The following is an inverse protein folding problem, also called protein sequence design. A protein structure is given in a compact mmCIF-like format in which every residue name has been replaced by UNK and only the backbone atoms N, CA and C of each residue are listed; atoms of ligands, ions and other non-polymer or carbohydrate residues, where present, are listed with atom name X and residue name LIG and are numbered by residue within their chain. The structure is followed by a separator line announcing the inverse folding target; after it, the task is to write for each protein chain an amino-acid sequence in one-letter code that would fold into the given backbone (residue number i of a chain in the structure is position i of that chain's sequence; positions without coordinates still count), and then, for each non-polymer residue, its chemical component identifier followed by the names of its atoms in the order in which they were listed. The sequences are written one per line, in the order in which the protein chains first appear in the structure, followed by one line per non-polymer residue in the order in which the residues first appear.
data_IF_871563064341
#
_entry.id   IF_871563064341
#
_cell.length_a   1.000
_cell.length_b   1.000
_cell.length_c   1.000
_cell.angle_alpha   90.00
_cell.angle_beta   90.00
_cell.angle_gamma   90.00
#
_symmetry.space_group_name_H-M   'P 1'
#
loop_
_entity.id
_entity.type
_entity.pdbx_description
1 polymer ?
#
# COMPACT_ATOMS: atom_id res chain seq x y z
N UNK A 1 -10.76 8.02 1.84
CA UNK A 1 -9.97 8.42 1.61
C UNK A 1 -9.37 10.12 1.23
N UNK A 2 -8.59 9.78 2.12
CA UNK A 2 -8.07 11.31 2.11
C UNK A 2 -7.70 11.64 1.00
N UNK A 3 -6.84 10.94 -0.08
CA UNK A 3 -6.44 11.67 -1.21
C UNK A 3 -7.93 12.24 -2.04
N UNK A 4 -8.70 11.15 -1.99
CA UNK A 4 -9.79 12.19 -2.48
C UNK A 4 -10.84 13.29 -2.04
N UNK A 5 -10.40 13.37 -0.44
CA UNK A 5 -10.49 15.07 -0.48
C UNK A 5 -9.24 16.01 -0.56
N UNK A 6 -7.93 15.60 -1.30
CA UNK A 6 -6.85 16.85 -1.46
C UNK A 6 -7.61 17.17 -3.07
N UNK A 7 -8.29 16.04 -4.17
CA UNK A 7 -8.27 15.82 -5.31
C UNK A 7 -9.75 16.82 -5.74
N UNK A 8 -10.32 16.83 -4.15
CA UNK A 8 -11.93 17.58 -4.09
C UNK A 8 -11.77 18.97 -3.27
N UNK A 9 -10.68 19.18 -2.65
CA UNK A 9 -9.51 20.61 -2.58
C UNK A 9 -9.13 21.37 -2.75
N UNK A 10 -7.82 22.09 -1.97
CA UNK A 10 -6.95 23.35 -3.04
C UNK A 10 -6.21 22.64 -3.71
N UNK A 11 -6.11 22.31 -4.94
CA UNK A 11 -4.97 21.78 -6.05
C UNK A 11 -5.74 21.19 -6.98
N UNK A 12 -7.37 20.81 -6.54
CA UNK A 12 -8.17 19.85 -7.16
C UNK A 12 -7.63 18.29 -8.00
N UNK A 13 -8.49 18.13 -8.88
CA UNK A 13 -8.30 16.34 -9.59
C UNK A 13 -6.29 16.41 -9.21
N UNK A 14 -5.96 17.24 -9.67
CA UNK A 14 -4.40 17.52 -10.23
C UNK A 14 -3.30 16.48 -9.13
N UNK A 15 -3.87 17.23 -8.07
CA UNK A 15 -2.54 16.65 -6.61
C UNK A 15 -3.19 16.01 -6.10
N UNK A 16 -4.46 15.46 -5.92
CA UNK A 16 -4.88 13.83 -5.40
C UNK A 16 -5.15 12.64 -6.48
N UNK A 17 -4.84 13.09 -7.48
CA UNK A 17 -4.63 11.90 -8.76
C UNK A 17 -3.63 11.82 -9.31
N UNK A 18 -3.69 10.58 -10.42
CA UNK A 18 -2.25 10.15 -11.50
C UNK A 18 -2.46 11.37 -12.29
N UNK A 19 -3.18 12.37 -12.77
CA UNK A 19 -3.44 13.55 -13.47
C UNK A 19 -1.69 14.19 -13.49
N UNK A 20 -1.33 14.45 -11.76
CA UNK A 20 0.18 15.05 -11.69
C UNK A 20 1.08 14.34 -11.91
N UNK A 21 0.86 12.79 -11.82
CA UNK A 21 2.04 11.93 -11.88
C UNK A 21 2.46 11.63 -13.91
N UNK A 22 1.36 12.07 -14.50
CA UNK A 22 1.19 11.90 -15.60
C UNK A 22 1.79 13.29 -16.25
N UNK A 23 1.78 14.34 -15.56
CA UNK A 23 1.58 15.60 -16.19
C UNK A 23 3.55 15.97 -15.51
N UNK A 24 3.65 15.01 -14.83
CA UNK A 24 5.50 15.07 -14.51
C UNK A 24 6.35 14.36 -15.63
N UNK A 25 5.45 12.81 -15.59
CA UNK A 25 6.14 12.19 -16.47
C UNK A 25 6.41 12.64 -17.90
N UNK A 26 5.34 13.63 -18.59
CA UNK A 26 5.68 14.45 -19.34
C UNK A 26 6.41 14.95 -19.39
N UNK A 27 7.37 15.66 -18.80
CA UNK A 27 8.47 16.61 -18.81
C UNK A 27 9.72 16.06 -18.95
N UNK A 28 9.69 14.72 -18.52
CA UNK A 28 10.61 13.57 -18.50
C UNK A 28 11.07 13.35 -19.96
N UNK A 29 12.74 12.62 -19.71
CA UNK A 29 12.58 12.20 -20.98
C UNK A 29 12.63 10.36 -20.33
N UNK A 30 12.41 9.34 -21.53
CA UNK A 30 12.27 8.10 -21.33
C UNK A 30 13.19 7.36 -21.72
N UNK A 31 14.89 7.98 -22.38
CA UNK A 31 15.67 6.98 -22.20
C UNK A 31 17.10 8.19 -23.20
N UNK A 32 18.48 7.95 -22.45
CA UNK A 32 19.74 8.26 -23.14
C UNK A 32 19.45 8.22 -24.62
N UNK A 33 18.46 7.57 -25.20
CA UNK A 33 17.86 7.15 -26.61
C UNK A 33 17.22 7.77 -27.47
N UNK A 34 15.90 8.42 -26.48
CA UNK A 34 14.78 9.09 -27.17
C UNK A 34 14.51 9.86 -26.03
N UNK A 35 14.55 11.15 -26.70
CA UNK A 35 14.40 12.34 -25.89
C UNK A 35 12.39 13.02 -25.66
N UNK A 36 11.49 11.64 -25.97
CA UNK A 36 10.19 11.89 -25.87
C UNK A 36 9.98 11.30 -24.74
N UNK A 37 8.55 11.79 -24.08
CA UNK A 37 8.37 10.87 -22.51
C UNK A 37 7.99 9.70 -22.89
N UNK A 38 8.22 9.43 -21.42
CA UNK A 38 8.05 7.73 -21.00
C UNK A 38 6.37 7.46 -21.57
N UNK A 39 6.01 6.41 -22.18
CA UNK A 39 4.55 5.57 -22.51
C UNK A 39 3.96 5.54 -21.12
N UNK A 40 3.06 6.14 -20.61
CA UNK A 40 1.83 5.77 -19.45
C UNK A 40 0.75 4.70 -19.83
N UNK A 41 1.31 3.50 -18.82
CA UNK A 41 -0.02 2.60 -18.50
C UNK A 41 -0.30 2.99 -17.25
N UNK A 42 -1.73 2.72 -16.92
CA UNK A 42 -2.28 2.49 -15.56
C UNK A 42 -3.00 1.61 -15.57
N UNK A 43 -3.14 0.84 -14.23
CA UNK A 43 -3.68 -0.13 -13.85
C UNK A 43 -4.39 0.36 -12.24
N UNK A 44 -5.77 -0.26 -11.93
CA UNK A 44 -6.43 -0.33 -10.58
C UNK A 44 -6.69 -1.49 -10.62
N UNK A 45 -6.17 -2.01 -9.61
CA UNK A 45 -6.20 -2.89 -9.30
C UNK A 45 -7.66 -3.68 -8.27
N UNK A 46 -8.05 -2.35 -7.88
CA UNK A 46 -9.19 -2.13 -7.04
C UNK A 46 -10.61 -2.34 -7.79
N UNK A 47 -10.87 -2.04 -9.06
CA UNK A 47 -11.49 -1.74 -9.74
C UNK A 47 -12.36 -2.94 -10.42
N UNK A 48 -12.49 -3.85 -9.50
CA UNK A 48 -13.00 -5.15 -10.16
C UNK A 48 -14.59 -5.58 -10.10
N UNK A 49 -15.69 -4.34 -9.72
CA UNK A 49 -16.64 -4.38 -10.43
C UNK A 49 -17.32 -3.96 -11.41
N UNK A 50 -17.57 -4.48 -12.43
CA UNK A 50 -18.35 -3.79 -13.96
C UNK A 50 -19.81 -3.21 -13.55
N UNK A 51 -19.99 -1.72 -13.90
CA UNK A 51 -21.18 -1.66 -14.31
C UNK A 51 -21.63 -1.02 -15.30
N UNK A 52 -22.56 -1.56 -16.03
CA UNK A 52 -23.20 -1.51 -17.22
C UNK A 52 -23.88 -0.50 -17.98
N UNK A 53 -24.66 0.25 -16.55
CA UNK A 53 -24.98 1.63 -16.72
C UNK A 53 -24.03 2.37 -17.53
N UNK A 54 -23.11 2.20 -16.29
CA UNK A 54 -22.32 3.18 -16.44
C UNK A 54 -20.62 2.99 -17.75
N UNK A 55 -20.97 2.29 -17.64
CA UNK A 55 -19.93 1.43 -18.80
C UNK A 55 -18.43 1.46 -18.39
N UNK A 56 -18.09 1.19 -16.89
CA UNK A 56 -16.78 1.02 -16.92
C UNK A 56 -16.90 0.34 -14.87
N UNK A 57 -15.31 0.15 -15.32
CA UNK A 57 -15.20 -1.07 -13.60
C UNK A 57 -15.44 0.40 -12.64
N UNK A 58 -15.51 -0.27 -11.48
CA UNK A 58 -15.76 0.53 -10.20
C UNK A 58 -15.10 -0.16 -9.15
N UNK A 59 -14.69 0.95 -7.77
CA UNK A 59 -14.02 -0.28 -6.74
C UNK A 59 -15.48 -0.62 -5.87
N UNK A 60 -15.28 -1.82 -5.10
CA UNK A 60 -16.51 -2.78 -4.10
C UNK A 60 -17.01 -1.34 -3.70
N UNK A 61 -16.37 -0.01 -2.99
CA UNK A 61 -16.53 0.38 -2.52
C UNK A 61 -17.57 1.44 -3.11
N UNK A 62 -17.05 1.77 -4.42
CA UNK A 62 -17.81 3.00 -5.40
C UNK A 62 -19.08 2.25 -5.93
N UNK A 63 -19.07 0.90 -5.65
CA UNK A 63 -20.43 0.29 -6.43
C UNK A 63 -21.35 0.51 -5.50
N UNK A 64 -21.21 0.45 -4.46
CA UNK A 64 -21.97 1.07 -3.25
C UNK A 64 -22.91 2.28 -3.52
N UNK A 65 -22.11 3.27 -3.32
CA UNK A 65 -22.67 4.82 -3.70
C UNK A 65 -22.89 4.94 -5.30
N UNK A 66 -23.21 3.83 -6.25
CA UNK A 66 -24.46 4.38 -7.44
C UNK A 66 -25.67 4.61 -6.86
N UNK A 67 -26.65 6.12 -7.72
CA UNK A 67 -27.66 6.17 -6.97
C UNK A 67 -28.37 5.17 -7.19
N UNK A 68 -29.38 5.21 -6.22
CA UNK A 68 -30.18 3.80 -6.66
C UNK A 68 -31.98 4.50 -6.81
N UNK A 69 -33.10 3.73 -7.57
CA UNK A 69 -33.92 4.27 -8.19
C UNK A 69 -34.98 4.94 -6.90
N UNK A 70 -34.52 4.50 -5.48
CA UNK A 70 -35.75 4.83 -4.44
C UNK A 70 -34.99 4.78 -3.06
N UNK A 71 -35.50 5.67 -2.01
CA UNK A 71 -34.81 5.24 -1.01
C UNK A 71 -35.03 4.39 -0.02
N UNK A 72 -35.97 3.82 -0.67
CA UNK A 72 -36.02 2.28 0.42
C UNK A 72 -35.59 0.76 -0.74
N UNK A 73 -34.68 1.43 -1.63
CA UNK A 73 -34.01 0.05 -2.63
C UNK A 73 -33.39 -0.60 -1.44
N UNK A 74 -32.90 -1.69 -1.21
CA UNK A 74 -32.13 -2.49 -0.34
C UNK A 74 -30.75 -2.36 -1.29
N UNK A 75 -30.42 -1.61 -2.27
CA UNK A 75 -28.98 -1.41 -2.94
C UNK A 75 -28.77 -2.52 -3.78
N UNK A 76 -27.55 -2.10 -4.51
CA UNK A 76 -27.21 -3.04 -5.52
C UNK A 76 -26.63 -4.42 -5.36
N UNK A 77 -27.03 -5.72 -5.45
CA UNK A 77 -26.73 -7.15 -5.18
C UNK A 77 -25.05 -7.14 -6.56
N UNK A 78 -24.50 -7.41 -6.27
CA UNK A 78 -23.30 -8.14 -6.98
C UNK A 78 -23.63 -9.58 -7.73
N UNK A 79 -23.84 -9.54 -9.20
CA UNK A 79 -24.36 -10.30 -9.97
C UNK A 79 -23.26 -10.89 -11.09
N UNK A 80 -22.91 -12.33 -10.45
CA UNK A 80 -21.64 -12.77 -11.63
C UNK A 80 -21.85 -12.91 -12.49
N UNK A 81 -21.04 -13.11 -13.47
CA UNK A 81 -21.07 -12.56 -14.83
C UNK A 81 -21.72 -11.25 -15.76
N UNK A 82 -22.45 -10.31 -15.02
CA UNK A 82 -22.69 -9.35 -15.31
C UNK A 82 -21.82 -8.46 -14.54
N UNK A 83 -21.34 -8.00 -13.19
CA UNK A 83 -21.04 -7.04 -12.70
C UNK A 83 -19.62 -7.68 -12.75
N UNK A 84 -19.22 -8.50 -13.33
CA UNK A 84 -17.99 -9.04 -13.16
C UNK A 84 -16.95 -9.30 -14.75
N UNK A 85 -16.21 -8.90 -14.38
CA UNK A 85 -14.92 -9.26 -15.65
C UNK A 85 -14.18 -10.33 -15.51
N UNK A 86 -14.11 -11.08 -16.79
CA UNK A 86 -13.51 -12.40 -17.00
C UNK A 86 -12.08 -12.28 -16.95
N UNK A 87 -10.92 -12.53 -16.17
CA UNK A 87 -9.62 -12.69 -15.68
C UNK A 87 -9.07 -10.91 -14.75
N UNK A 88 -10.73 -10.45 -14.80
CA UNK A 88 -10.04 -9.45 -14.05
C UNK A 88 -11.14 -9.90 -12.40
N UNK A 89 -11.25 -10.98 -11.91
CA UNK A 89 -12.27 -10.76 -11.38
C UNK A 89 -11.82 -10.75 -9.43
N UNK A 90 -10.38 -10.70 -9.08
CA UNK A 90 -9.71 -10.14 -8.06
C UNK A 90 -8.78 -9.52 -8.41
N UNK A 91 -7.67 -9.10 -7.12
CA UNK A 91 -6.77 -8.32 -7.60
C UNK A 91 -5.85 -9.02 -8.43
N UNK A 92 -5.58 -9.94 -7.61
CA UNK A 92 -4.48 -10.50 -8.38
C UNK A 92 -4.13 -11.53 -9.85
N UNK A 93 -5.64 -11.61 -10.08
CA UNK A 93 -5.68 -12.04 -11.25
C UNK A 93 -5.66 -10.66 -12.17
N UNK A 94 -6.25 -9.33 -11.85
CA UNK A 94 -6.35 -8.23 -12.81
C UNK A 94 -4.86 -7.44 -12.73
N UNK A 95 -3.98 -8.29 -11.78
CA UNK A 95 -2.39 -7.93 -12.29
C UNK A 95 -1.59 -8.77 -13.10
N UNK A 96 -2.39 -10.09 -12.96
CA UNK A 96 -1.66 -11.50 -13.89
C UNK A 96 -2.33 -10.84 -15.21
N UNK A 97 -3.06 -10.49 -15.64
CA UNK A 97 -3.93 -9.97 -16.79
C UNK A 97 -3.24 -9.10 -17.39
N UNK A 98 -3.07 -7.74 -16.28
CA UNK A 98 -2.52 -6.73 -17.22
C UNK A 98 -1.17 -6.76 -17.41
N UNK A 99 -0.68 -7.60 -16.56
CA UNK A 99 1.11 -7.92 -17.18
C UNK A 99 1.33 -8.88 -18.37
N UNK A 100 0.08 -10.21 -18.55
CA UNK A 100 0.09 -10.93 -19.91
C UNK A 100 -0.45 -9.77 -20.85
N UNK A 101 -0.77 -8.83 -20.40
CA UNK A 101 -1.16 -8.11 -21.64
C UNK A 101 -0.47 -7.46 -22.38
N UNK A 102 0.22 -6.55 -21.06
CA UNK A 102 1.49 -5.82 -22.08
C UNK A 102 2.69 -6.91 -22.42
N UNK A 103 2.74 -7.66 -21.97
CA UNK A 103 4.00 -8.71 -22.47
C UNK A 103 3.49 -9.10 -23.88
N UNK A 104 2.26 -8.85 -24.46
CA UNK A 104 1.54 -9.17 -25.72
C UNK A 104 1.78 -7.94 -26.76
N UNK A 105 1.81 -6.54 -26.07
CA UNK A 105 2.03 -5.37 -27.22
C UNK A 105 3.08 -4.57 -26.92
N UNK A 106 4.12 -5.45 -25.91
CA UNK A 106 5.74 -4.48 -25.79
C UNK A 106 6.71 -5.00 -26.65
N UNK A 107 7.33 -4.60 -27.21
CA UNK A 107 8.12 -4.69 -28.10
C UNK A 107 9.46 -5.99 -26.95
N UNK A 108 10.22 -7.05 -27.55
CA UNK A 108 11.20 -7.14 -26.08
C UNK A 108 12.04 -6.39 -25.91
N UNK A 109 12.39 -5.22 -26.99
CA UNK A 109 13.51 -4.25 -26.38
C UNK A 109 12.73 -3.51 -24.76
N UNK A 110 11.32 -3.28 -24.97
CA UNK A 110 10.99 -2.70 -24.12
C UNK A 110 11.36 -2.61 -22.91
N UNK A 111 11.95 -1.45 -22.02
CA UNK A 111 11.80 -1.13 -20.53
C UNK A 111 10.75 -0.75 -19.68
N UNK A 112 10.83 -1.11 -18.96
CA UNK A 112 9.53 -0.74 -18.08
C UNK A 112 10.30 -0.26 -16.41
N UNK A 113 9.77 0.69 -16.09
CA UNK A 113 9.53 0.85 -15.01
C UNK A 113 8.74 1.33 -14.25
N UNK A 114 8.24 0.17 -13.25
CA UNK A 114 7.11 0.05 -12.33
C UNK A 114 6.92 0.65 -11.16
N UNK A 115 5.71 1.27 -10.80
CA UNK A 115 5.40 2.00 -9.61
C UNK A 115 4.45 1.25 -9.17
N UNK A 116 4.29 1.08 -8.22
CA UNK A 116 3.13 0.73 -7.26
C UNK A 116 2.96 1.18 -5.93
N UNK A 117 1.41 1.18 -5.62
CA UNK A 117 1.00 2.43 -4.68
C UNK A 117 -0.16 1.73 -3.61
N UNK A 118 -0.24 1.57 -2.42
CA UNK A 118 -0.19 1.14 -1.47
C UNK A 118 -0.30 -0.30 -1.20
N UNK A 119 -1.39 -1.35 -1.43
CA UNK A 119 -1.63 -2.48 -1.52
C UNK A 119 -1.18 -3.15 -2.94
N UNK A 120 -0.78 -2.02 -3.85
CA UNK A 120 -0.70 -2.86 -5.02
C UNK A 120 1.34 -3.56 -5.47
N UNK A 121 1.66 -2.41 -4.13
CA UNK A 121 3.14 -2.94 -3.65
C UNK A 121 3.31 -4.42 -3.25
N UNK A 122 2.51 -5.09 -2.40
CA UNK A 122 2.48 -6.51 -2.30
C UNK A 122 1.50 -7.35 -3.15
N UNK A 123 0.83 -6.77 -3.79
CA UNK A 123 0.19 -7.44 -5.23
C UNK A 123 1.31 -7.87 -5.93
N UNK A 124 2.24 -6.50 -6.67
CA UNK A 124 2.99 -6.50 -7.79
C UNK A 124 4.25 -7.17 -6.88
N UNK A 125 4.41 -7.50 -5.99
CA UNK A 125 5.60 -8.22 -5.55
C UNK A 125 5.72 -9.88 -5.44
N UNK A 126 4.10 -9.89 -4.72
CA UNK A 126 3.75 -11.36 -4.68
C UNK A 126 3.76 -11.74 -6.43
N UNK A 127 2.92 -11.53 -7.40
CA UNK A 127 3.06 -11.97 -8.92
C UNK A 127 4.71 -11.79 -9.11
N UNK A 128 5.44 -10.94 -9.09
CA UNK A 128 6.91 -10.79 -9.48
C UNK A 128 8.00 -12.10 -8.73
N UNK A 129 7.13 -12.56 -7.50
CA UNK A 129 8.02 -13.41 -6.46
C UNK A 129 8.26 -15.16 -7.16
N UNK A 130 7.09 -15.19 -8.01
CA UNK A 130 6.90 -16.86 -8.94
C UNK A 130 7.42 -16.76 -9.73
N UNK A 131 8.01 -17.55 -10.30
CA UNK A 131 9.95 -17.95 -10.78
C UNK A 131 8.97 -17.97 -12.33
N UNK A 132 8.45 -18.50 -12.87
CA UNK A 132 7.45 -18.26 -13.75
C UNK A 132 7.57 -16.61 -14.52
N UNK A 133 6.86 -16.15 -13.64
CA UNK A 133 6.63 -14.48 -14.23
C UNK A 133 7.59 -13.68 -13.90
N UNK A 134 8.82 -13.89 -13.17
CA UNK A 134 9.73 -13.33 -13.18
C UNK A 134 10.76 -13.36 -14.32
N UNK A 135 10.84 -14.94 -14.55
CA UNK A 135 11.37 -14.91 -15.73
C UNK A 135 11.04 -14.73 -16.86
N UNK A 136 9.45 -14.26 -17.23
CA UNK A 136 9.09 -13.27 -18.41
C UNK A 136 9.12 -12.48 -18.42
N UNK A 137 9.64 -11.10 -16.90
CA UNK A 137 9.20 -10.11 -16.75
C UNK A 137 10.75 -9.42 -16.18
N UNK A 138 11.51 -10.40 -15.98
CA UNK A 138 13.27 -10.09 -15.09
C UNK A 138 14.14 -9.17 -16.45
N UNK A 139 13.78 -9.10 -17.74
CA UNK A 139 14.67 -8.52 -18.95
C UNK A 139 13.83 -7.64 -19.32
N UNK A 140 12.38 -6.68 -19.28
CA UNK A 140 11.82 -6.23 -19.19
C UNK A 140 11.80 -4.50 -18.20
N UNK A 141 12.09 -5.46 -16.80
CA UNK A 141 11.75 -4.68 -15.53
C UNK A 141 13.47 -3.54 -15.81
N UNK A 142 13.11 -2.27 -15.69
CA UNK A 142 14.65 -1.57 -15.75
C UNK A 142 14.17 -0.59 -13.87
N UNK A 143 13.61 0.25 -13.29
CA UNK A 143 13.42 0.42 -12.13
C UNK A 143 12.14 -0.26 -11.42
N UNK A 144 12.07 0.00 -9.88
CA UNK A 144 10.74 -0.27 -9.19
C UNK A 144 10.70 0.82 -8.29
N UNK A 145 8.99 1.22 -7.90
CA UNK A 145 9.05 2.51 -7.12
C UNK A 145 7.69 1.48 -5.89
N UNK A 146 7.81 1.57 -4.86
CA UNK A 146 7.15 1.14 -3.76
C UNK A 146 6.46 2.84 -2.73
N UNK A 147 5.71 2.90 -2.94
CA UNK A 147 4.80 4.49 -2.56
C UNK A 147 3.58 3.72 -1.45
N UNK A 148 3.97 3.05 -0.39
CA UNK A 148 2.87 3.59 1.02
C UNK A 148 3.91 2.02 1.85
N UNK A 149 2.64 1.69 2.33
CA UNK A 149 3.20 0.07 3.60
C UNK A 149 3.29 -1.02 2.65
N UNK A 150 4.73 -1.20 2.58
CA UNK A 150 5.62 -2.09 2.31
C UNK A 150 4.88 -3.24 3.75
N UNK A 151 4.20 -4.23 3.15
CA UNK A 151 5.02 -5.32 4.20
C UNK A 151 5.98 -6.49 3.93
N UNK A 152 7.10 -7.30 4.88
CA UNK A 152 7.96 -7.78 4.44
C UNK A 152 7.36 -8.97 3.63
N UNK A 153 7.85 -8.88 2.31
CA UNK A 153 7.85 -10.05 1.71
C UNK A 153 8.70 -11.21 1.84
N UNK A 154 8.16 -12.00 2.19
CA UNK A 154 9.15 -13.10 2.66
C UNK A 154 9.56 -13.77 1.19
N UNK A 155 9.80 -13.04 0.32
CA UNK A 155 10.54 -13.35 -1.52
C UNK A 155 10.99 -14.61 -1.31
N UNK A 156 10.94 -15.53 -2.14
CA UNK A 156 11.06 -16.76 -2.46
C UNK A 156 12.21 -16.06 -3.24
N UNK A 157 12.20 -15.56 -4.25
CA UNK A 157 12.68 -15.52 -5.27
C UNK A 157 14.31 -14.79 -5.35
N UNK A 158 15.31 -15.43 -5.22
CA UNK A 158 16.36 -14.26 -4.37
C UNK A 158 16.58 -13.62 -5.92
N UNK A 159 16.55 -13.91 -7.08
CA UNK A 159 16.80 -12.68 -7.98
C UNK A 159 15.81 -11.39 -8.10
N UNK A 160 14.54 -11.76 -7.63
CA UNK A 160 14.00 -10.74 -7.58
C UNK A 160 14.19 -10.20 -6.12
N UNK A 161 14.86 -10.58 -5.07
CA UNK A 161 15.10 -9.74 -4.08
C UNK A 161 16.42 -8.97 -4.27
N UNK A 162 17.27 -9.40 -5.50
CA UNK A 162 18.75 -8.66 -5.60
C UNK A 162 18.46 -7.76 -6.77
N UNK A 163 17.40 -7.52 -7.53
CA UNK A 163 16.61 -6.55 -8.14
C UNK A 163 16.03 -5.62 -7.30
N UNK A 164 15.35 -6.00 -6.38
CA UNK A 164 15.07 -4.91 -5.16
C UNK A 164 15.77 -4.31 -4.35
N UNK A 165 16.97 -5.04 -4.25
CA UNK A 165 18.26 -4.15 -3.10
C UNK A 165 18.60 -2.64 -4.43
N UNK A 166 19.17 -3.51 -5.42
CA UNK A 166 19.98 -2.83 -6.50
C UNK A 166 18.74 -1.59 -7.12
N UNK A 167 18.01 -1.98 -7.58
CA UNK A 167 17.16 -0.91 -8.60
C UNK A 167 15.47 -0.61 -8.22
N UNK A 168 15.06 -1.33 -6.82
CA UNK A 168 13.60 -0.83 -6.16
C UNK A 168 14.36 0.36 -5.22
N UNK A 169 13.15 1.67 -5.03
CA UNK A 169 12.96 2.37 -4.05
C UNK A 169 12.01 2.35 -3.22
N UNK A 170 11.47 2.54 -1.75
CA UNK A 170 10.23 2.89 -1.31
C UNK A 170 10.52 3.89 -0.60
N UNK A 171 9.21 4.52 -0.93
CA UNK A 171 9.02 5.89 -0.27
C UNK A 171 7.91 5.32 0.90
N UNK A 172 8.00 5.70 2.21
CA UNK A 172 7.41 5.46 3.73
C UNK A 172 6.92 6.55 4.41
N UNK A 173 5.96 6.71 5.11
CA UNK A 173 5.68 7.45 5.94
C UNK A 173 6.77 7.35 6.87
N UNK A 174 6.91 9.07 7.52
CA UNK A 174 7.70 9.44 7.99
C UNK A 174 7.60 11.23 8.32
N UNK A 175 8.34 11.40 9.19
CA UNK A 175 8.43 12.83 9.68
C UNK A 175 9.70 13.29 9.50
N UNK A 176 10.78 12.31 9.27
CA UNK A 176 11.91 12.93 8.26
C UNK A 176 11.31 13.95 7.53
N UNK A 177 12.59 14.73 6.80
CA UNK A 177 12.63 15.68 5.54
C UNK A 177 12.97 14.57 4.81
N UNK A 178 12.01 14.88 3.11
CA UNK A 178 12.16 14.22 1.36
C UNK A 178 13.09 13.89 1.68
N UNK A 179 13.11 12.92 1.02
CA UNK A 179 14.51 11.93 0.55
C UNK A 179 15.44 11.92 1.72
N UNK A 180 15.31 11.46 2.99
CA UNK A 180 15.89 11.70 4.10
C UNK A 180 16.12 9.70 3.80
N UNK A 181 17.75 9.29 3.76
CA UNK A 181 17.22 7.38 3.74
C UNK A 181 16.78 7.27 5.61
N UNK A 182 15.84 6.35 5.20
CA UNK A 182 15.87 5.83 6.52
C UNK A 182 16.13 4.47 7.03
N UNK A 183 16.20 3.41 5.44
CA UNK A 183 16.88 2.00 5.80
C UNK A 183 17.43 1.53 4.44
N UNK A 184 18.05 0.24 4.69
CA UNK A 184 18.94 -0.64 3.59
C UNK A 184 17.97 -1.17 3.24
N UNK A 185 17.80 -2.13 2.25
CA UNK A 185 17.35 -3.61 1.91
C UNK A 185 17.20 -4.33 3.26
N UNK A 186 18.43 -4.40 4.03
CA UNK A 186 17.81 -5.23 5.52
C UNK A 186 16.71 -4.84 6.54
N UNK A 187 16.55 -3.29 6.35
CA UNK A 187 15.62 -3.02 7.29
C UNK A 187 16.31 -2.39 7.95
N UNK A 188 15.92 -1.15 9.39
CA UNK A 188 16.54 -0.64 10.31
C UNK A 188 15.91 -0.65 11.82
N UNK A 189 16.07 -1.74 12.64
CA UNK A 189 15.81 -1.93 13.58
C UNK A 189 15.80 -0.76 14.52
N UNK A 190 15.96 0.10 14.73
CA UNK A 190 16.41 1.28 15.24
C UNK A 190 15.17 2.35 15.07
N UNK A 191 14.59 2.27 13.72
CA UNK A 191 13.44 3.23 13.47
C UNK A 191 12.59 1.96 13.36
N UNK A 192 12.54 0.54 13.71
CA UNK A 192 11.12 -0.30 13.65
C UNK A 192 10.97 -0.29 12.24
N UNK A 193 12.10 -0.39 11.14
CA UNK A 193 11.65 -0.27 9.63
C UNK A 193 11.95 -1.85 9.60
N UNK A 194 11.51 -2.32 9.04
CA UNK A 194 11.36 -3.75 8.50
C UNK A 194 12.27 -4.03 7.45
N UNK A 195 12.83 -5.42 7.44
CA UNK A 195 13.68 -5.46 5.91
C UNK A 195 12.63 -5.89 4.83
N UNK A 196 12.54 -4.69 4.07
CA UNK A 196 11.86 -4.90 3.30
C UNK A 196 12.35 -5.05 1.75
N UNK A 197 13.50 -5.82 1.39
CA UNK A 197 14.09 -5.97 0.35
C UNK A 197 14.94 -4.77 -0.54
N UNK A 198 14.66 -3.57 -0.42
CA UNK A 198 15.17 -2.34 -1.07
C UNK A 198 14.99 -1.12 0.13
N UNK A 199 15.96 -0.57 -0.57
CA UNK A 199 16.09 1.32 0.17
C UNK A 199 14.83 1.62 0.45
N UNK A 200 14.87 2.42 1.67
CA UNK A 200 13.61 3.04 2.16
C UNK A 200 13.79 4.58 2.48
N UNK A 201 13.25 5.55 1.72
CA UNK A 201 13.15 6.99 2.01
C UNK A 201 11.92 7.46 2.50
N UNK A 202 12.27 8.59 3.55
CA UNK A 202 11.16 9.32 4.04
C UNK A 202 10.38 9.84 2.84
N UNK A 203 9.14 9.88 2.90
CA UNK A 203 8.00 10.73 2.08
C UNK A 203 8.10 12.36 2.96
N UNK A 204 8.27 12.75 4.06
CA UNK A 204 7.87 14.03 4.79
C UNK A 204 6.67 13.83 5.21
N UNK A 205 5.75 12.34 5.22
CA UNK A 205 4.19 12.59 5.28
C UNK A 205 4.43 12.04 7.09
N UNK A 206 4.07 12.28 8.00
CA UNK A 206 4.11 11.94 9.53
C UNK A 206 3.00 10.77 9.66
N UNK A 207 1.74 10.61 8.91
CA UNK A 207 0.73 9.77 9.48
C UNK A 207 -0.29 8.99 8.23
N UNK A 208 -0.01 9.88 6.88
CA UNK A 208 -0.93 8.85 6.34
C UNK A 208 -0.34 8.43 4.84
N UNK A 209 -0.24 7.05 5.03
CA UNK A 209 0.41 5.98 3.46
C UNK A 209 -0.22 6.70 2.60
N UNK A 210 -1.83 7.33 2.54
CA UNK A 210 -2.13 7.80 1.05
C UNK A 210 -2.04 8.74 0.71
N UNK A 211 -0.62 9.73 1.48
CA UNK A 211 -0.28 11.34 0.83
C UNK A 211 1.05 10.98 0.55
N UNK A 212 1.65 9.46 0.86
CA UNK A 212 3.23 9.53 0.33
C UNK A 212 3.42 9.64 -1.17
N UNK A 213 2.59 8.99 -1.89
CA UNK A 213 2.90 9.35 -3.27
C UNK A 213 2.75 11.19 -3.13
N UNK A 214 1.85 11.68 -3.14
CA UNK A 214 1.94 13.22 -3.63
C UNK A 214 2.78 14.38 -2.63
N UNK A 215 3.16 13.39 -1.56
CA UNK A 215 4.70 14.09 -0.90
C UNK A 215 5.60 13.97 -1.89
N UNK A 216 6.24 12.78 -2.05
CA UNK A 216 7.71 12.56 -2.62
C UNK A 216 7.94 11.91 -4.37
N UNK A 217 6.14 11.78 -4.61
CA UNK A 217 5.54 12.52 -6.68
C UNK A 217 7.26 12.90 -6.64
N UNK A 218 7.78 13.97 -7.42
CA UNK A 218 8.95 14.68 -7.58
C UNK A 218 10.12 13.74 -7.52
N UNK A 219 10.50 13.16 -6.30
CA UNK A 219 11.82 12.60 -6.59
C UNK A 219 11.76 11.47 -6.52
N UNK A 220 10.59 10.44 -6.58
CA UNK A 220 10.09 9.50 -7.07
C UNK A 220 10.38 9.39 -8.73
N UNK A 221 9.89 10.32 -8.82
CA UNK A 221 9.76 10.53 -10.76
C UNK A 221 11.33 10.58 -10.81
N UNK A 222 11.90 11.21 -10.30
CA UNK A 222 13.09 12.22 -10.86
C UNK A 222 14.19 10.38 -10.33
N UNK A 223 14.14 9.82 -10.01
CA UNK A 223 14.81 8.36 -9.49
C UNK A 223 14.47 7.72 -10.71
N UNK A 224 13.59 7.53 -10.90
CA UNK A 224 12.66 6.81 -12.84
C UNK A 224 14.03 7.04 -13.62
N UNK A 225 13.79 8.25 -13.68
CA UNK A 225 14.27 9.45 -14.76
C UNK A 225 15.61 8.90 -14.71
N UNK A 226 16.72 8.68 -13.51
CA UNK A 226 18.04 8.57 -13.39
C UNK A 226 18.06 7.30 -13.96
N UNK A 227 17.23 6.02 -13.37
CA UNK A 227 17.29 5.05 -13.78
C UNK A 227 17.50 4.66 -15.17
N UNK A 228 16.95 5.29 -16.13
CA UNK A 228 16.51 4.78 -17.86
C UNK A 228 17.11 5.56 -18.07
N UNK A 229 18.12 7.00 -17.49
CA UNK A 229 19.04 7.53 -18.18
C UNK A 229 20.66 7.08 -18.13
N UNK A 230 20.53 6.04 -17.05
CA UNK A 230 21.82 5.34 -16.41
C UNK A 230 22.36 3.89 -16.92
N UNK A 231 22.73 3.40 -17.81
CA UNK A 231 22.47 2.18 -18.10
C UNK A 231 23.69 1.53 -17.21
N UNK A 232 23.20 0.54 -16.24
CA UNK A 232 23.63 -0.04 -15.38
C UNK A 232 23.89 0.30 -14.04
N UNK A 233 22.60 1.09 -13.63
CA UNK A 233 22.33 1.87 -12.71
C UNK A 233 22.48 0.80 -11.61
N UNK A 234 22.57 0.87 -10.41
CA UNK A 234 22.57 0.48 -8.81
C UNK A 234 22.23 1.90 -8.16
N UNK A 235 21.13 1.24 -7.14
CA UNK A 235 21.28 2.20 -6.11
C UNK A 235 22.79 2.53 -5.53
N UNK A 236 22.69 2.93 -4.30
CA UNK A 236 24.22 3.56 -4.01
C UNK A 236 23.82 3.02 -2.25
N UNK A 237 25.14 2.06 -1.98
CA UNK A 237 24.68 1.67 -0.04
C UNK A 237 24.29 2.50 0.60
N UNK A 238 22.98 2.92 1.25
CA UNK A 238 22.47 3.54 1.86
C UNK A 238 23.36 3.90 3.61
N UNK A 239 23.58 4.40 3.90
CA UNK A 239 24.30 5.10 4.84
C UNK A 239 23.28 5.61 6.09
N UNK A 240 22.51 5.02 6.93
CA UNK A 240 21.75 5.68 7.81
C UNK A 240 22.50 6.48 8.73
N UNK A 241 22.09 7.83 9.26
CA UNK A 241 23.04 8.28 10.38
C UNK A 241 21.87 7.50 11.63
N UNK A 242 23.06 6.98 12.40
CA UNK A 242 22.44 7.03 13.63
C UNK A 242 22.04 8.01 14.35
N UNK A 243 20.38 7.75 15.02
CA UNK A 243 20.38 8.79 15.87
C UNK A 243 20.68 8.83 17.40
N UNK A 244 21.02 9.52 17.91
CA UNK A 244 21.75 9.65 19.22
C UNK A 244 20.11 8.55 20.07
N UNK A 245 20.67 8.08 20.99
CA UNK A 245 20.14 6.73 21.67
C UNK A 245 19.29 7.77 22.82
N UNK A 246 18.20 8.65 22.65
CA UNK A 246 17.97 9.21 23.71
C UNK A 246 17.07 8.11 24.93
N UNK A 247 17.47 8.05 25.70
CA UNK A 247 17.05 6.64 26.48
C UNK A 247 16.11 7.73 27.21
N UNK A 248 14.54 7.23 26.89
CA UNK A 248 13.54 8.14 27.61
C UNK A 248 13.38 7.62 28.82
N UNK A 249 14.01 8.93 29.68
CA UNK A 249 14.06 8.09 31.22
C UNK A 249 13.02 8.22 32.29
N UNK A 250 12.49 7.95 33.42
CA UNK A 250 11.65 8.01 34.15
C UNK A 250 11.33 9.28 34.37
N UNK A 251 12.39 10.19 34.62
CA UNK A 251 12.15 11.68 34.89
C UNK A 251 11.55 12.70 33.55
N UNK A 252 12.03 11.19 32.27
CA UNK A 252 10.82 12.19 31.23
C UNK A 252 9.75 11.90 31.00
N UNK A 253 9.08 10.44 31.11
CA UNK A 253 7.95 10.25 31.51
C UNK A 253 7.09 11.08 32.42
N UNK A 254 7.69 11.86 33.59
CA UNK A 254 7.26 12.83 34.82
C UNK A 254 6.59 13.76 34.24
N UNK A 255 7.67 14.26 32.94
CA UNK A 255 7.42 15.89 32.42
C UNK A 255 6.15 15.62 31.46
N UNK A 256 6.06 14.45 30.74
CA UNK A 256 4.58 14.09 30.27
C UNK A 256 3.53 14.60 30.49
N UNK A 257 2.73 15.62 30.02
CA UNK A 257 1.37 15.75 30.62
C UNK A 257 0.09 15.10 30.95
N UNK A 258 -0.67 15.08 31.84
CA UNK A 258 -1.08 13.49 32.14
C UNK A 258 -2.35 13.28 31.41
N UNK A 259 -2.64 14.58 30.54
CA UNK A 259 -3.95 14.38 29.57
C UNK A 259 -2.72 13.49 28.54
N UNK A 260 -1.75 13.35 28.26
CA UNK A 260 -1.54 12.22 27.01
C UNK A 260 -0.73 11.08 27.89
N UNK A 261 -0.66 10.47 29.06
CA UNK A 261 -0.48 9.74 29.76
C UNK A 261 -1.34 8.43 29.22
N UNK A 262 -1.46 7.42 28.84
CA UNK A 262 -2.24 6.54 28.56
C UNK A 262 -3.05 6.11 29.99
N UNK A 263 -4.67 6.05 29.97
CA UNK A 263 -5.15 5.91 31.26
C UNK A 263 -4.94 4.75 31.44
N UNK A 264 -4.15 4.41 32.64
CA UNK A 264 -4.29 3.13 33.31
C UNK A 264 -5.78 3.48 34.38
N UNK A 265 -6.50 2.83 34.63
CA UNK A 265 -7.52 2.67 35.08
C UNK A 265 -7.11 1.24 36.10
N UNK A 266 -7.39 0.59 37.23
CA UNK A 266 -7.02 0.05 38.47
C UNK A 266 -8.40 -0.69 38.44
N UNK A 267 -8.50 -1.45 37.73
CA UNK A 267 -10.26 -1.74 37.45
C UNK A 267 -10.25 -2.90 38.81
N UNK A 268 -10.90 -3.30 39.63
CA UNK A 268 -11.31 -4.08 40.58
C UNK A 268 -11.51 -6.23 39.99
N UNK A 269 -10.88 -6.50 40.24
CA UNK A 269 -10.47 -8.03 39.39
C UNK A 269 -11.98 -8.45 39.49
N UNK A 270 -12.66 -8.66 40.28
CA UNK A 270 -13.80 -9.20 40.13
C UNK A 270 -14.99 -8.94 39.55
N UNK A 271 -14.71 -7.34 39.29
CA UNK A 271 -15.81 -6.59 37.91
C UNK A 271 -15.41 -7.16 36.90
N UNK A 272 -14.00 -7.52 36.28
CA UNK A 272 -13.21 -7.33 35.37
C UNK A 272 -13.69 -9.07 35.12
N UNK A 273 -13.53 -9.95 35.79
CA UNK A 273 -14.26 -11.43 35.49
C UNK A 273 -15.75 -11.03 35.86
N UNK A 274 -16.68 -10.29 35.81
CA UNK A 274 -18.27 -9.66 35.39
C UNK A 274 -18.44 -9.44 34.22
N UNK A 275 -17.60 -8.43 33.81
CA UNK A 275 -17.54 -7.97 32.33
C UNK A 275 -17.27 -9.20 31.22
N UNK A 276 -16.07 -9.65 31.52
CA UNK A 276 -15.33 -11.19 30.67
C UNK A 276 -16.67 -11.89 30.81
N UNK A 277 -17.42 -12.58 31.86
CA UNK A 277 -18.43 -12.96 31.84
C UNK A 277 -19.73 -12.47 30.76
N UNK A 278 -20.40 -11.30 31.19
CA UNK A 278 -21.07 -10.46 30.21
C UNK A 278 -20.85 -10.67 28.43
N UNK A 279 -19.50 -10.04 28.71
CA UNK A 279 -18.90 -10.57 26.79
C UNK A 279 -19.46 -11.21 26.18
N UNK A 280 -19.02 -12.29 27.10
CA UNK A 280 -18.95 -14.16 26.74
C UNK A 280 -20.66 -14.05 26.49
N UNK A 281 -21.06 -13.87 27.17
CA UNK A 281 -22.76 -14.48 27.30
C UNK A 281 -23.05 -13.70 26.43
N UNK A 282 -22.78 -12.07 25.99
CA UNK A 282 -23.59 -11.29 24.62
C UNK A 282 -22.46 -11.70 23.43
N UNK A 283 -21.62 -12.41 23.18
CA UNK A 283 -20.99 -13.14 21.77
C UNK A 283 -21.91 -14.50 21.70
N UNK A 284 -22.11 -14.87 22.68
CA UNK A 284 -22.94 -16.42 22.55
C UNK A 284 -24.52 -16.25 22.21
N UNK A 285 -25.12 -14.95 22.51
CA UNK A 285 -26.25 -14.10 22.30
C UNK A 285 -26.40 -13.97 21.03
N UNK A 286 -25.17 -13.30 20.53
CA UNK A 286 -25.04 -12.74 19.25
C UNK A 286 -25.27 -14.80 17.90
N UNK A 287 -24.88 -14.88 18.42
CA UNK A 287 -24.40 -16.14 17.79
C UNK A 287 -25.70 -17.37 17.60
N UNK A 288 -26.35 -17.48 18.93
CA UNK A 288 -27.16 -18.34 18.93
C UNK A 288 -28.86 -17.92 19.29
N UNK A 289 -29.01 -16.87 19.15
CA UNK A 289 -29.92 -15.60 19.33
C UNK A 289 -31.15 -15.71 20.56
N UNK A 290 -30.56 -16.48 21.41
CA UNK A 290 -31.24 -16.98 23.10
C UNK A 290 -30.70 -16.42 23.70
N UNK A 291 -31.34 -16.05 24.89
CA UNK A 291 -30.64 -15.13 26.14
C UNK A 291 -30.60 -16.12 26.45
N UNK A 292 -29.20 -16.34 27.69
CA UNK A 292 -28.50 -17.42 28.28
C UNK A 292 -28.91 -17.15 29.83
N UNK A 293 -30.00 -18.77 30.09
CA UNK A 293 -30.83 -18.16 31.50
C UNK A 293 -29.60 -18.17 32.88
N UNK A 294 -29.58 -17.19 33.80
CA UNK A 294 -29.19 -17.39 35.05
C UNK A 294 -28.91 -18.51 35.97
N UNK A 295 -27.60 -18.53 36.01
CA UNK A 295 -27.00 -20.04 36.74
C UNK A 295 -26.85 -21.57 36.99
N UNK A 296 -26.48 -21.25 35.51
CA UNK A 296 -25.48 -22.85 35.31
C UNK A 296 -24.18 -22.40 35.70
N UNK A 297 -23.15 -23.14 36.61
CA UNK A 297 -22.14 -22.78 37.38
C UNK A 297 -21.27 -24.19 36.85
N UNK A 298 -21.23 -24.08 35.64
CA UNK A 298 -20.17 -24.80 34.25
C UNK A 298 -19.24 -23.86 33.87
N UNK A 299 -17.97 -23.36 34.36
CA UNK A 299 -16.86 -23.44 34.06
C UNK A 299 -15.84 -23.09 35.28
N UNK A 300 -15.92 -24.12 36.00
CA UNK A 300 -14.56 -24.32 36.51
C UNK A 300 -13.43 -25.59 35.77
N UNK A 301 -12.39 -24.95 35.60
CA UNK A 301 -11.80 -26.21 34.28
C UNK A 301 -11.86 -25.84 33.21
N UNK A 302 -10.93 -25.41 32.38
CA UNK A 302 -9.69 -25.86 31.86
C UNK A 302 -9.01 -23.92 31.24
#
# INVERSE_FOLDING_TARGET
MLAGRVANGPGGINKGSLVSVVQELQKQVASNKASSPPGVFIANPGQLYWWPEGRRMLTATDSTAIPLPSLVHAGRRHIPGINTVIAHETPEKHVESVFSTLLQVMSERTKVDLMAIGQSCELVTKFLDDATNWHAWKDHLDAMLLMGTVYPADLTNQALRHFMAKRARAYIVSTEPLDTPLAPPSGNEEEQIPAFGCPCYSSSEPFYAEMVLIRALKPALQYLETVALTPGYENDDILVAEKPKQEFTDDDWEKVADSEKPLIRVVDADLMKQEVKNQKRWRKFLENGGACDTDSSDDEEV
#
